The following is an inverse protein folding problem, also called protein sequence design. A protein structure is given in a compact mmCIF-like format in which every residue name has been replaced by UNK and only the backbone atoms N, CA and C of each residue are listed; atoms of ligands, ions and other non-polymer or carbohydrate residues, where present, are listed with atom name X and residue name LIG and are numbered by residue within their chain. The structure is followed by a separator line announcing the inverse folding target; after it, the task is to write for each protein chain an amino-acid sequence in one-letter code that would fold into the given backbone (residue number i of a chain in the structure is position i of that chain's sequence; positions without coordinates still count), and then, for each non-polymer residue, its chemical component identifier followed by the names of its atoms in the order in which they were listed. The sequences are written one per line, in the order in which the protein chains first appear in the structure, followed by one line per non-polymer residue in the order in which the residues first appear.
data_IF_757076609394
#
_entry.id   IF_757076609394
#
_cell.length_a   1.000
_cell.length_b   1.000
_cell.length_c   1.000
_cell.angle_alpha   90.00
_cell.angle_beta   90.00
_cell.angle_gamma   90.00
#
_symmetry.space_group_name_H-M   'P 1'
#
loop_
_entity.id
_entity.type
_entity.pdbx_description
1 polymer ?
#
# COMPACT_ATOMS: atom_id res chain seq x y z
N UNK A 1 2.66 14.95 0.84
CA UNK A 1 1.99 15.04 1.83
C UNK A 1 0.45 14.63 1.21
N UNK A 2 -0.59 13.65 2.21
CA UNK A 2 -1.75 13.42 1.22
C UNK A 2 -2.71 13.25 2.70
N UNK A 3 -3.93 14.21 2.48
CA UNK A 3 -4.47 14.42 3.19
C UNK A 3 -6.38 13.80 2.98
N UNK A 4 -6.80 13.17 4.22
CA UNK A 4 -8.01 12.88 4.37
C UNK A 4 -8.96 13.81 5.25
N UNK A 5 -10.01 13.89 4.89
CA UNK A 5 -11.29 15.14 5.20
C UNK A 5 -12.73 13.62 5.22
N UNK A 6 -12.72 13.68 6.59
CA UNK A 6 -14.00 12.60 7.53
C UNK A 6 -15.35 14.11 7.76
N UNK A 7 -16.06 14.01 6.78
CA UNK A 7 -17.12 14.73 7.20
C UNK A 7 -18.60 14.24 7.72
N UNK A 8 -19.03 15.08 8.57
CA UNK A 8 -20.55 14.10 9.15
C UNK A 8 -19.85 12.63 9.75
N UNK A 9 -18.85 13.20 10.78
CA UNK A 9 -18.11 11.97 11.97
C UNK A 9 -18.82 12.23 13.20
N UNK A 10 -19.66 11.19 12.91
CA UNK A 10 -20.61 10.56 14.67
C UNK A 10 -19.69 11.59 16.06
N UNK A 11 -20.24 12.08 16.50
CA UNK A 11 -19.50 12.93 17.66
C UNK A 11 -18.90 12.25 18.85
N UNK A 12 -20.18 10.93 19.35
CA UNK A 12 -19.31 9.51 19.54
C UNK A 12 -18.10 9.11 19.35
N UNK A 13 -17.94 9.05 17.96
CA UNK A 13 -16.71 8.23 17.63
C UNK A 13 -15.32 9.66 17.66
N UNK A 14 -15.75 10.76 16.96
CA UNK A 14 -15.19 11.50 17.80
C UNK A 14 -14.14 11.39 18.84
N UNK A 15 -15.24 11.17 20.23
CA UNK A 15 -14.89 11.69 21.70
C UNK A 15 -14.15 10.51 21.82
N UNK A 16 -14.62 9.12 21.46
CA UNK A 16 -14.07 8.25 21.57
C UNK A 16 -12.49 7.89 21.20
N UNK A 17 -12.21 8.52 19.56
CA UNK A 17 -11.10 8.99 19.26
C UNK A 17 -10.08 9.69 19.98
N UNK A 18 -10.18 10.71 20.72
CA UNK A 18 -9.70 11.70 21.10
C UNK A 18 -9.44 11.37 22.65
N UNK A 19 -10.40 10.86 22.80
CA UNK A 19 -9.78 9.76 23.99
C UNK A 19 -8.80 8.77 24.54
N UNK A 20 -8.61 7.94 22.67
CA UNK A 20 -8.02 6.81 22.78
C UNK A 20 -6.68 7.63 22.17
N UNK A 21 -6.55 8.49 21.49
CA UNK A 21 -5.52 9.18 21.35
C UNK A 21 -4.76 10.04 22.62
N UNK A 22 -5.29 10.55 23.48
CA UNK A 22 -4.78 10.54 24.88
C UNK A 22 -4.13 9.76 25.69
N UNK A 23 -5.08 8.92 25.52
CA UNK A 23 -4.43 7.64 26.44
C UNK A 23 -3.23 6.90 25.58
N UNK A 24 -2.77 6.74 24.62
CA UNK A 24 -1.88 6.90 23.73
C UNK A 24 -0.54 7.67 23.70
N UNK A 25 -0.96 8.94 24.46
CA UNK A 25 0.19 9.67 24.53
C UNK A 25 0.34 10.25 23.11
N UNK A 26 -0.56 10.73 22.17
CA UNK A 26 -0.24 11.47 20.57
C UNK A 26 -1.00 11.99 20.00
N UNK A 27 -1.20 12.84 19.29
CA UNK A 27 -2.41 13.73 18.74
C UNK A 27 -3.68 12.69 18.31
N UNK A 28 -4.43 12.93 17.96
CA UNK A 28 -5.87 12.74 17.17
C UNK A 28 -5.24 12.12 15.96
N UNK A 29 -4.49 12.84 14.90
CA UNK A 29 -4.00 13.02 14.09
C UNK A 29 -2.99 11.26 13.89
N UNK A 30 -1.95 11.67 14.12
CA UNK A 30 -1.35 10.38 14.89
C UNK A 30 -2.13 8.85 15.13
N UNK A 31 -2.86 9.15 15.69
CA UNK A 31 -3.96 7.89 16.64
C UNK A 31 -4.96 7.43 15.17
N UNK A 32 -5.26 8.54 14.29
CA UNK A 32 -6.30 8.24 13.38
C UNK A 32 -5.43 7.33 12.46
N UNK A 33 -4.10 7.82 12.12
CA UNK A 33 -3.27 7.78 10.85
C UNK A 33 -2.78 6.39 11.04
N UNK A 34 -2.63 5.69 12.49
CA UNK A 34 -2.30 4.31 13.37
C UNK A 34 -3.39 3.75 12.67
N UNK A 35 -4.75 3.30 13.35
CA UNK A 35 -6.26 2.92 13.16
C UNK A 35 -5.98 2.64 11.29
N UNK A 36 -5.81 4.01 10.52
CA UNK A 36 -5.67 3.80 8.81
C UNK A 36 -4.82 3.07 8.56
N UNK A 37 -3.42 3.08 9.17
CA UNK A 37 -2.55 2.05 9.00
C UNK A 37 -2.80 0.51 9.10
N UNK A 38 -3.16 0.39 10.29
CA UNK A 38 -3.16 -1.34 11.13
C UNK A 38 -4.47 -1.59 10.09
N UNK A 39 -5.14 -0.99 9.75
CA UNK A 39 -6.92 -1.67 8.99
C UNK A 39 -6.50 -1.64 7.89
N UNK A 40 -6.05 -0.94 7.10
CA UNK A 40 -5.71 -0.88 5.90
C UNK A 40 -4.53 -1.21 5.21
N UNK A 41 -3.79 -1.93 5.99
CA UNK A 41 -2.27 -2.43 5.21
C UNK A 41 -2.42 -3.99 5.11
N UNK A 42 -3.48 -4.49 6.02
CA UNK A 42 -3.61 -5.85 6.33
C UNK A 42 -5.10 -5.91 4.76
N UNK A 43 -5.27 -5.09 4.46
CA UNK A 43 -6.03 -5.26 3.26
C UNK A 43 -5.21 -4.77 1.43
N UNK A 44 -4.40 -4.25 2.07
CA UNK A 44 -3.39 -3.99 0.91
C UNK A 44 -2.29 -5.01 0.38
N UNK A 45 -2.51 -5.91 0.92
CA UNK A 45 -1.39 -6.98 0.73
C UNK A 45 -2.06 -7.83 -0.53
N UNK A 46 -2.04 -6.77 -1.59
CA UNK A 46 -1.68 -7.04 -2.67
C UNK A 46 -0.26 -7.68 -3.18
N UNK A 47 0.22 -8.86 -2.84
CA UNK A 47 1.73 -9.50 -3.37
C UNK A 47 1.59 -8.79 -4.80
N UNK A 48 1.90 -8.09 -5.53
CA UNK A 48 1.94 -8.40 -6.49
C UNK A 48 3.10 -9.50 -6.37
N UNK A 49 3.54 -10.49 -6.75
CA UNK A 49 4.22 -11.04 -6.15
C UNK A 49 5.91 -10.45 -7.19
N UNK A 50 5.76 -9.97 -8.06
CA UNK A 50 6.85 -8.73 -8.38
C UNK A 50 7.21 -7.74 -7.01
N UNK A 51 6.65 -7.16 -6.66
CA UNK A 51 6.84 -6.55 -5.30
C UNK A 51 7.68 -7.82 -4.08
N UNK A 52 6.97 -8.88 -3.82
CA UNK A 52 7.89 -9.16 -3.04
C UNK A 52 8.98 -10.46 -3.37
N UNK A 53 9.28 -10.79 -4.95
CA UNK A 53 10.37 -11.09 -5.78
C UNK A 53 11.31 -9.69 -5.33
N UNK A 54 11.01 -8.73 -5.69
CA UNK A 54 12.28 -7.77 -5.83
C UNK A 54 12.62 -7.22 -4.33
N UNK A 55 12.08 -7.24 -3.03
CA UNK A 55 12.78 -7.58 -1.64
C UNK A 55 13.46 -8.88 -1.56
N UNK A 56 13.04 -10.27 -1.50
CA UNK A 56 13.93 -11.36 -1.23
C UNK A 56 15.25 -11.23 -2.32
N UNK A 57 15.50 -10.57 -3.58
CA UNK A 57 16.62 -10.52 -4.20
C UNK A 57 16.93 -9.36 -4.09
N UNK A 58 16.62 -8.38 -3.24
CA UNK A 58 17.89 -7.47 -2.75
C UNK A 58 19.26 -7.57 -2.50
N UNK A 59 19.06 -8.56 -2.20
CA UNK A 59 20.27 -8.30 -1.19
C UNK A 59 21.15 -9.89 -1.87
N UNK A 60 20.78 -10.33 -2.89
CA UNK A 60 22.08 -11.44 -3.96
C UNK A 60 20.80 -11.17 -5.06
N UNK A 61 21.42 -9.96 -6.15
CA UNK A 61 21.09 -9.62 -7.03
C UNK A 61 20.95 -10.76 -8.60
N UNK A 62 20.38 -11.71 -8.71
CA UNK A 62 20.41 -12.35 -9.84
C UNK A 62 20.75 -11.38 -11.04
N UNK A 63 21.28 -12.24 -12.03
CA UNK A 63 21.65 -11.16 -13.80
C UNK A 63 20.93 -11.63 -14.41
N UNK A 64 19.89 -11.02 -14.74
CA UNK A 64 18.51 -11.86 -15.42
C UNK A 64 19.63 -11.58 -17.31
N UNK A 65 19.34 -12.28 -17.90
CA UNK A 65 19.76 -12.08 -19.20
C UNK A 65 19.15 -11.29 -20.05
N UNK A 66 19.37 -10.62 -21.03
CA UNK A 66 18.92 -10.19 -21.88
C UNK A 66 18.01 -11.16 -23.00
N UNK A 67 16.60 -10.66 -22.81
CA UNK A 67 15.90 -11.42 -23.56
C UNK A 67 15.58 -10.59 -24.61
N UNK A 68 16.31 -11.33 -25.66
CA UNK A 68 15.94 -10.63 -27.01
C UNK A 68 14.36 -11.04 -27.77
N UNK A 69 13.88 -10.15 -27.93
CA UNK A 69 12.63 -10.70 -28.45
C UNK A 69 12.66 -11.09 -30.08
N UNK A 70 12.60 -12.15 -30.07
CA UNK A 70 12.23 -12.89 -31.03
C UNK A 70 10.98 -11.91 -31.53
N UNK A 71 11.50 -11.24 -32.49
CA UNK A 71 10.35 -10.76 -33.53
C UNK A 71 9.93 -11.38 -34.85
N UNK A 72 8.78 -12.86 -33.80
CA UNK A 72 8.49 -13.63 -35.03
C UNK A 72 7.20 -12.89 -35.68
N UNK A 73 6.96 -12.68 -36.87
CA UNK A 73 6.20 -11.82 -37.61
C UNK A 73 4.71 -12.17 -36.96
N UNK A 74 3.89 -11.23 -36.52
CA UNK A 74 2.40 -11.54 -36.07
C UNK A 74 2.28 -12.70 -36.83
N UNK A 75 1.43 -13.60 -36.21
CA UNK A 75 0.89 -15.42 -36.68
C UNK A 75 -0.66 -14.77 -37.28
N UNK A 76 -0.96 -13.52 -37.90
CA UNK A 76 -1.99 -12.99 -38.22
C UNK A 76 -1.35 -11.38 -38.83
N UNK A 77 -1.00 -10.96 -40.10
CA UNK A 77 -1.47 -9.56 -40.45
C UNK A 77 -3.05 -9.07 -41.22
N UNK A 78 -3.40 -8.07 -40.42
CA UNK A 78 -4.78 -7.81 -40.80
C UNK A 78 -4.33 -6.69 -41.89
N UNK A 79 -5.24 -6.42 -42.86
CA UNK A 79 -4.87 -6.04 -44.31
C UNK A 79 -5.79 -4.99 -43.74
#
# INVERSE_FOLDING_TARGET
MRAITVRNLDDEVHRALMERAHANKRSMEAEAREILTREVRADVAFPNVLVEFYYACREDPAELPEITRDMEPPRVEFE
#
